data_IF_417374025628
#
_entry.id   IF_417374025628
#
_cell.length_a   1.000
_cell.length_b   1.000
_cell.length_c   1.000
_cell.angle_alpha   90.00
_cell.angle_beta   90.00
_cell.angle_gamma   90.00
#
_symmetry.space_group_name_H-M   'P 1'
#
loop_
_entity.id
_entity.type
_entity.pdbx_description
1 polymer ?
#
# COMPACT_ATOMS: atom_id res chain seq x y z
N UNK A 1 10.78 -37.59 9.66
CA UNK A 1 10.16 -37.99 10.29
C UNK A 1 9.70 -36.12 11.38
N UNK A 2 9.02 -35.81 10.94
CA UNK A 2 8.46 -34.69 12.05
C UNK A 2 6.88 -34.65 11.92
N UNK A 3 6.12 -34.89 13.32
CA UNK A 3 5.24 -34.92 13.12
C UNK A 3 4.28 -33.47 13.09
N UNK A 4 3.21 -34.13 11.92
CA UNK A 4 2.54 -32.70 11.77
C UNK A 4 1.04 -33.34 13.08
N UNK A 5 0.94 -32.18 13.65
CA UNK A 5 0.14 -32.30 14.54
C UNK A 5 -1.15 -32.28 14.51
N UNK A 6 -2.00 -33.32 14.85
CA UNK A 6 -3.59 -33.51 14.21
C UNK A 6 -4.79 -32.54 14.82
N UNK A 7 -4.71 -31.71 14.20
CA UNK A 7 -5.90 -30.14 14.32
C UNK A 7 -6.38 -30.28 13.43
N UNK A 8 -6.98 -30.68 12.50
CA UNK A 8 -7.58 -30.43 11.63
C UNK A 8 -8.12 -29.07 12.06
N UNK A 9 -8.79 -28.14 11.41
CA UNK A 9 -9.23 -26.43 11.20
C UNK A 9 -10.73 -26.97 12.36
N UNK A 10 -11.16 -26.59 13.37
CA UNK A 10 -12.41 -26.77 14.08
C UNK A 10 -13.33 -26.48 13.19
N UNK A 11 -13.98 -27.23 12.30
CA UNK A 11 -15.39 -27.18 11.41
C UNK A 11 -16.66 -26.60 12.24
N UNK A 12 -17.05 -25.16 12.07
CA UNK A 12 -18.22 -25.00 12.63
C UNK A 12 -19.26 -24.36 11.80
N UNK A 13 -19.94 -24.50 11.66
CA UNK A 13 -21.19 -24.02 10.40
C UNK A 13 -21.24 -22.50 10.90
N UNK A 14 -21.27 -21.39 10.17
CA UNK A 14 -21.52 -20.56 10.43
C UNK A 14 -22.67 -19.62 9.64
N UNK A 15 -23.76 -19.09 10.13
CA UNK A 15 -24.88 -18.26 9.26
C UNK A 15 -24.30 -17.30 8.53
N UNK A 16 -24.76 -17.53 7.26
CA UNK A 16 -24.22 -16.47 6.73
C UNK A 16 -25.00 -14.75 6.84
N UNK A 17 -26.35 -15.00 7.27
CA UNK A 17 -26.99 -13.68 7.54
C UNK A 17 -26.69 -12.74 8.65
N UNK A 18 -25.90 -13.81 9.43
CA UNK A 18 -25.48 -13.37 11.02
C UNK A 18 -24.15 -12.30 10.34
N UNK A 19 -23.08 -13.32 9.66
CA UNK A 19 -21.73 -12.58 9.59
C UNK A 19 -21.98 -11.79 8.70
N UNK A 20 -23.16 -11.55 7.47
CA UNK A 20 -23.18 -10.45 6.87
C UNK A 20 -23.77 -8.93 7.70
N UNK A 21 -24.54 -9.10 8.30
CA UNK A 21 -25.44 -8.10 9.35
C UNK A 21 -24.35 -7.74 10.42
N UNK A 22 -23.57 -8.61 10.99
CA UNK A 22 -22.27 -8.12 12.03
C UNK A 22 -21.55 -7.03 11.21
N UNK A 23 -20.95 -7.71 10.55
CA UNK A 23 -20.02 -7.18 9.53
C UNK A 23 -20.72 -5.51 8.94
N UNK A 24 -21.72 -5.22 8.59
CA UNK A 24 -22.48 -4.30 8.03
C UNK A 24 -22.79 -3.43 9.33
N UNK A 25 -23.60 -3.38 10.31
CA UNK A 25 -23.60 -2.87 11.79
C UNK A 25 -21.72 -1.98 11.98
N UNK A 26 -20.69 -3.16 12.17
CA UNK A 26 -19.60 -2.72 12.55
C UNK A 26 -18.99 -1.85 11.42
N UNK A 27 -19.17 -2.11 10.18
CA UNK A 27 -18.95 -0.72 8.90
C UNK A 27 -19.62 0.51 9.61
N UNK A 28 -21.16 0.52 9.91
CA UNK A 28 -21.46 1.41 10.34
C UNK A 28 -20.92 2.62 11.53
N UNK A 29 -20.75 1.85 12.61
CA UNK A 29 -20.09 2.08 13.52
C UNK A 29 -18.77 3.10 13.29
N UNK A 30 -18.33 2.67 12.57
CA UNK A 30 -16.66 3.05 11.86
C UNK A 30 -16.77 3.92 10.51
N UNK A 31 -18.08 3.92 10.05
CA UNK A 31 -17.61 4.63 8.78
C UNK A 31 -19.33 5.56 8.79
N UNK A 32 -20.11 5.17 9.37
CA UNK A 32 -21.37 5.32 8.53
C UNK A 32 -21.95 6.89 9.44
N UNK A 33 -21.23 7.78 10.38
CA UNK A 33 -21.39 8.95 11.43
C UNK A 33 -20.75 10.35 10.28
N UNK A 34 -20.79 11.09 10.06
CA UNK A 34 -20.23 12.35 9.82
C UNK A 34 -18.96 12.43 10.30
N UNK A 35 -18.98 12.08 11.85
CA UNK A 35 -18.24 12.39 12.66
C UNK A 35 -16.39 11.60 12.41
N UNK A 36 -17.19 10.26 12.45
CA UNK A 36 -16.54 8.58 12.04
C UNK A 36 -15.87 8.98 10.72
N UNK A 37 -16.78 9.26 9.51
CA UNK A 37 -16.08 9.77 8.23
C UNK A 37 -15.14 10.92 8.07
N UNK A 38 -15.27 11.77 9.14
CA UNK A 38 -14.42 12.68 9.26
C UNK A 38 -13.10 12.54 10.06
N UNK A 39 -12.95 11.06 10.98
CA UNK A 39 -12.04 11.23 11.54
C UNK A 39 -11.04 9.91 10.51
N UNK A 40 -11.53 9.15 9.38
CA UNK A 40 -11.31 8.36 8.71
C UNK A 40 -10.69 9.54 7.72
N UNK A 41 -11.33 10.44 7.26
CA UNK A 41 -10.56 11.10 6.39
C UNK A 41 -9.42 11.84 6.01
N UNK A 42 -9.92 12.63 7.51
CA UNK A 42 -8.28 13.02 8.32
C UNK A 42 -7.12 12.17 8.41
N UNK A 43 -7.51 11.19 8.66
CA UNK A 43 -6.43 10.14 9.02
C UNK A 43 -5.58 9.21 7.41
N UNK A 44 -6.59 8.91 6.60
CA UNK A 44 -5.95 8.99 5.53
C UNK A 44 -5.54 9.66 4.32
N UNK A 45 -6.13 11.00 4.71
CA UNK A 45 -5.44 12.42 4.31
C UNK A 45 -3.78 13.01 4.97
N UNK A 46 -3.82 12.34 6.27
CA UNK A 46 -2.37 12.62 7.17
C UNK A 46 -1.79 11.13 6.86
N UNK A 47 -1.61 10.63 6.35
CA UNK A 47 -1.09 8.75 5.75
C UNK A 47 -0.46 9.77 4.61
N UNK A 48 -1.19 9.78 3.73
CA UNK A 48 -1.04 10.52 2.37
C UNK A 48 0.21 11.29 2.46
N UNK A 49 -0.75 12.39 3.04
CA UNK A 49 0.65 13.82 3.06
C UNK A 49 2.02 13.28 4.18
N UNK A 50 2.29 12.46 4.59
CA UNK A 50 3.86 11.70 5.55
C UNK A 50 4.22 11.06 3.91
N UNK A 51 3.33 10.31 3.53
CA UNK A 51 4.16 9.15 2.40
C UNK A 51 4.55 10.55 1.36
N UNK A 52 4.01 11.30 1.20
CA UNK A 52 4.29 12.37 0.31
C UNK A 52 5.38 13.23 0.88
N UNK A 53 5.45 13.25 1.92
CA UNK A 53 6.72 14.35 2.55
C UNK A 53 7.94 13.55 2.70
N UNK A 54 8.00 12.08 2.89
CA UNK A 54 8.92 10.94 2.58
C UNK A 54 9.95 10.92 0.82
N UNK A 55 8.51 10.79 0.33
CA UNK A 55 9.10 10.93 -1.21
C UNK A 55 9.98 12.36 -1.64
N UNK A 56 9.04 13.35 -1.44
CA UNK A 56 9.70 14.04 -1.42
C UNK A 56 11.49 14.68 -0.85
N UNK A 57 11.88 14.34 -0.13
CA UNK A 57 12.69 13.96 0.89
C UNK A 57 13.56 13.37 0.18
N UNK A 58 13.18 12.18 -0.90
CA UNK A 58 13.73 11.16 -1.06
C UNK A 58 14.18 11.81 -2.60
N UNK A 59 13.47 12.31 -3.15
CA UNK A 59 13.52 12.92 -4.00
C UNK A 59 14.80 14.08 -4.34
N UNK A 60 15.13 14.75 -3.14
CA UNK A 60 15.76 16.12 -3.22
C UNK A 60 17.13 15.77 -2.85
N UNK A 61 16.58 14.01 -1.78
CA UNK A 61 18.24 13.39 -1.85
C UNK A 61 18.82 13.01 -3.25
N UNK A 62 18.12 12.35 -4.35
CA UNK A 62 18.36 11.58 -5.49
C UNK A 62 19.08 12.85 -6.13
N UNK A 63 17.80 13.74 -6.41
CA UNK A 63 18.36 15.12 -7.04
C UNK A 63 19.95 15.66 -6.92
N UNK A 64 20.42 15.71 -5.44
CA UNK A 64 21.81 16.27 -4.91
C UNK A 64 22.93 15.10 -5.33
N UNK A 65 22.19 13.45 -5.69
CA UNK A 65 23.40 12.57 -5.99
C UNK A 65 23.65 12.74 -7.41
N UNK A 66 22.73 12.64 -7.94
CA UNK A 66 22.83 13.35 -9.84
C UNK A 66 23.96 14.30 -9.94
N UNK A 67 23.60 15.50 -8.94
CA UNK A 67 24.30 16.61 -9.53
C UNK A 67 25.81 15.90 -9.22
N UNK A 68 25.93 15.58 -7.94
CA UNK A 68 27.46 15.28 -7.87
C UNK A 68 27.76 14.12 -8.82
N UNK A 69 26.99 13.06 -8.89
CA UNK A 69 27.97 12.28 -10.20
C UNK A 69 27.86 13.34 -11.60
N UNK A 70 27.26 14.07 -11.99
CA UNK A 70 27.18 14.82 -13.03
C UNK A 70 28.60 15.67 -13.01
N UNK A 71 28.78 16.48 -11.90
CA UNK A 71 30.08 17.15 -11.57
C UNK A 71 31.32 15.74 -11.74
N UNK A 72 30.98 15.05 -10.88
CA UNK A 72 32.48 13.75 -11.14
C UNK A 72 32.66 13.34 -12.91
N UNK A 73 31.85 13.44 -13.38
CA UNK A 73 31.54 12.97 -14.92
C UNK A 73 32.59 14.40 -15.47
N UNK A 74 32.27 15.38 -15.52
CA UNK A 74 32.59 16.47 -15.82
C UNK A 74 34.20 16.97 -15.29
N UNK A 75 34.28 16.37 -14.15
CA UNK A 75 35.80 16.30 -13.72
C UNK A 75 36.78 15.82 -14.15
N UNK A 76 36.34 14.06 -14.66
CA UNK A 76 36.57 13.20 -14.86
C UNK A 76 37.07 13.41 -16.85
N UNK A 77 35.93 14.21 -17.44
CA UNK A 77 36.08 14.48 -18.47
C UNK A 77 37.37 15.58 -19.02
N UNK A 78 37.65 16.78 -17.97
CA UNK A 78 38.44 17.68 -17.77
C UNK A 78 39.93 16.84 -17.58
N UNK A 79 39.81 15.96 -16.53
CA UNK A 79 41.04 15.22 -16.49
C UNK A 79 41.33 14.87 -17.81
N UNK A 80 40.98 13.85 -18.40
CA UNK A 80 41.43 13.14 -19.61
C UNK A 80 42.01 14.26 -20.48
N UNK A 81 41.38 15.32 -20.81
CA UNK A 81 41.58 16.57 -21.61
C UNK A 81 43.13 16.74 -21.27
N UNK A 82 43.38 17.03 -20.04
CA UNK A 82 44.83 17.38 -19.26
C UNK A 82 45.78 15.96 -19.48
N UNK A 83 45.35 15.12 -20.01
CA UNK A 83 46.20 13.84 -20.38
C UNK A 83 46.44 13.00 -19.37
N UNK A 84 45.00 12.91 -18.51
CA UNK A 84 45.21 11.56 -17.48
C UNK A 84 45.10 10.07 -18.40
N UNK A 85 45.07 9.05 -17.89
CA UNK A 85 45.00 7.63 -18.36
C UNK A 85 44.06 8.12 -19.21
N UNK A 86 43.47 7.16 -20.23
CA UNK A 86 42.18 7.22 -21.04
C UNK A 86 41.80 5.90 -20.84
N UNK A 87 42.62 4.68 -20.63
CA UNK A 87 41.87 3.60 -20.11
C UNK A 87 40.86 3.39 -18.89
N UNK A 88 41.93 3.99 -17.70
CA UNK A 88 41.53 3.90 -16.73
C UNK A 88 39.89 5.19 -16.88
N UNK A 89 40.06 6.28 -16.96
CA UNK A 89 38.63 7.06 -17.20
C UNK A 89 37.80 6.37 -18.12
N UNK A 90 38.06 5.82 -19.04
CA UNK A 90 36.72 5.38 -19.35
C UNK A 90 35.74 4.08 -19.09
N UNK A 91 36.85 3.58 -18.27
CA UNK A 91 35.70 2.47 -17.13
C UNK A 91 35.61 3.09 -16.22
N UNK A 92 36.24 4.02 -15.71
CA UNK A 92 34.99 4.67 -14.22
C UNK A 92 33.97 5.84 -15.02
N UNK A 93 34.41 6.59 -16.03
CA UNK A 93 32.95 7.00 -16.83
C UNK A 93 32.18 6.14 -16.58
N UNK A 94 32.14 4.80 -17.36
CA UNK A 94 30.80 3.84 -18.18
C UNK A 94 30.10 3.35 -16.48
N UNK A 95 30.90 3.47 -15.12
CA UNK A 95 30.30 3.44 -13.98
C UNK A 95 29.35 4.92 -13.86
N UNK A 96 29.62 5.36 -13.84
CA UNK A 96 29.16 6.98 -13.62
C UNK A 96 28.21 7.36 -14.51
N UNK A 97 28.31 7.00 -15.44
CA UNK A 97 27.14 6.87 -16.27
C UNK A 97 26.12 6.24 -15.94
N UNK A 98 25.97 4.99 -15.87
CA UNK A 98 25.44 3.55 -15.49
C UNK A 98 24.35 4.27 -13.63
N UNK A 99 25.34 5.13 -13.06
CA UNK A 99 24.69 5.32 -12.15
C UNK A 99 24.20 6.80 -11.88
N UNK A 100 24.40 7.46 -12.99
CA UNK A 100 23.67 8.73 -13.45
C UNK A 100 21.97 7.98 -14.20
N UNK A 101 22.26 6.84 -15.00
CA UNK A 101 21.06 6.32 -15.45
C UNK A 101 20.07 5.70 -14.60
N UNK A 102 20.54 4.98 -13.73
CA UNK A 102 19.80 4.64 -12.43
C UNK A 102 19.23 5.44 -11.70
N UNK A 103 19.95 6.74 -11.09
CA UNK A 103 19.07 7.67 -10.38
C UNK A 103 18.46 8.54 -11.53
N UNK A 104 18.48 8.80 -12.57
CA UNK A 104 17.62 9.59 -13.24
C UNK A 104 16.40 8.57 -13.66
N UNK A 105 16.03 7.16 -13.59
CA UNK A 105 15.51 6.07 -13.54
C UNK A 105 14.36 6.61 -12.60
N UNK A 106 15.21 6.07 -11.08
CA UNK A 106 14.23 6.81 -9.83
C UNK A 106 13.46 7.59 -9.79
N UNK A 107 14.33 8.76 -10.22
CA UNK A 107 13.64 10.32 -10.58
C UNK A 107 12.46 10.58 -11.27
N UNK A 108 12.78 9.42 -12.62
CA UNK A 108 11.07 9.32 -13.39
C UNK A 108 10.30 8.64 -12.71
N UNK A 109 10.47 7.85 -11.97
CA UNK A 109 9.24 6.88 -11.24
C UNK A 109 8.51 8.11 -10.37
N UNK A 110 9.69 8.91 -9.42
CA UNK A 110 8.73 9.26 -8.59
C UNK A 110 8.13 10.67 -9.49
N UNK A 111 8.51 11.09 -10.19
CA UNK A 111 7.94 12.04 -11.26
C UNK A 111 6.66 11.48 -11.48
N UNK A 112 6.62 10.47 -12.06
CA UNK A 112 5.51 9.83 -12.72
C UNK A 112 4.34 9.54 -11.70
N UNK A 113 4.64 9.10 -10.53
CA UNK A 113 3.60 8.88 -9.43
C UNK A 113 3.14 10.33 -8.49
N UNK A 114 4.17 11.68 -8.75
CA UNK A 114 3.42 12.91 -8.13
C UNK A 114 2.51 13.03 -8.91
N UNK A 115 2.60 12.35 -10.23
CA UNK A 115 1.19 13.01 -11.64
C UNK A 115 -0.11 12.13 -11.32
N UNK A 116 0.19 10.96 -10.95
CA UNK A 116 -0.88 10.24 -10.64
C UNK A 116 -1.25 10.26 -8.93
N UNK A 117 -0.92 11.73 -8.52
CA UNK A 117 -1.29 11.68 -6.90
C UNK A 117 -2.90 11.75 -6.46
N UNK A 118 -3.44 10.86 -5.43
CA UNK A 118 -4.76 10.67 -5.75
C UNK A 118 -5.43 12.34 -4.82
N UNK A 119 -6.61 12.70 -5.11
CA UNK A 119 -6.96 13.77 -4.19
C UNK A 119 -7.30 13.99 -2.82
N UNK A 120 -7.26 14.28 -1.72
CA UNK A 120 -7.80 14.17 -0.57
C UNK A 120 -8.80 13.52 -0.72
N UNK A 121 -9.19 12.73 0.46
CA UNK A 121 -10.28 12.10 0.44
C UNK A 121 -11.25 13.37 1.21
N UNK A 122 -12.58 13.31 0.76
CA UNK A 122 -13.11 14.33 2.26
C UNK A 122 -14.21 13.24 2.75
N UNK A 123 -15.02 13.56 3.89
CA UNK A 123 -15.57 12.93 4.46
C UNK A 123 -17.34 12.34 3.59
N UNK A 124 -17.64 13.47 2.82
CA UNK A 124 -18.39 13.07 2.03
C UNK A 124 -18.41 11.87 1.00
N UNK A 125 -17.01 11.86 0.60
CA UNK A 125 -16.77 10.21 -0.53
C UNK A 125 -17.04 9.30 0.67
N UNK A 126 -16.39 9.17 1.85
CA UNK A 126 -16.66 8.21 2.44
C UNK A 126 -18.31 7.61 3.12
N UNK A 127 -18.82 8.63 3.54
CA UNK A 127 -20.77 8.57 3.29
C UNK A 127 -21.00 7.89 2.58
N UNK A 128 -21.06 8.57 0.84
CA UNK A 128 -21.34 8.01 -0.34
C UNK A 128 -20.93 6.79 -0.40
N UNK A 129 -19.59 6.31 -0.42
CA UNK A 129 -19.29 4.89 -0.45
C UNK A 129 -19.80 3.98 0.18
N UNK A 130 -19.91 4.36 1.80
CA UNK A 130 -20.63 3.51 2.45
C UNK A 130 -22.45 3.61 2.17
N UNK A 131 -23.23 4.67 1.80
CA UNK A 131 -24.59 4.06 1.17
C UNK A 131 -24.22 3.16 -0.09
N UNK A 132 -23.75 3.28 -0.85
CA UNK A 132 -23.13 2.38 -1.94
C UNK A 132 -23.23 0.94 -1.50
N UNK A 133 -22.37 0.57 -0.08
CA UNK A 133 -21.86 -1.00 0.24
C UNK A 133 -24.20 -0.97 0.99
N UNK A 134 -24.42 -0.56 1.45
CA UNK A 134 -25.76 -0.41 2.14
C UNK A 134 -26.61 -0.64 0.57
N UNK A 135 -26.78 -0.44 -0.20
CA UNK A 135 -27.42 -0.59 -1.72
C UNK A 135 -27.18 -1.81 -1.92
N UNK A 136 -25.75 -2.08 -2.18
CA UNK A 136 -24.99 -3.54 -2.54
C UNK A 136 -25.78 -4.59 -1.68
N UNK A 137 -25.80 -4.78 -0.71
CA UNK A 137 -26.32 -5.19 0.14
C UNK A 137 -27.89 -6.15 0.18
N UNK A 138 -28.14 -4.71 0.01
CA UNK A 138 -30.49 -4.95 -0.55
C UNK A 138 -30.02 -5.72 -2.01
N UNK A 139 -29.08 -5.98 -2.59
CA UNK A 139 -29.20 -6.10 -3.53
C UNK A 139 -29.12 -7.95 -4.02
N UNK A 140 -28.92 -8.95 -4.86
CA UNK A 140 -28.74 -10.12 -4.86
C UNK A 140 -27.31 -10.33 -5.06
N UNK A 141 -26.90 -9.38 -5.74
CA UNK A 141 -25.24 -9.76 -6.51
C UNK A 141 -24.32 -9.45 -5.31
N UNK A 142 -24.20 -11.54 -5.38
CA UNK A 142 -22.79 -11.46 -4.25
C UNK A 142 -21.70 -11.11 -4.33
N UNK A 143 -21.21 -10.60 -5.72
CA UNK A 143 -19.86 -10.03 -6.40
C UNK A 143 -19.58 -8.73 -6.39
N UNK A 144 -21.05 -7.49 -6.32
CA UNK A 144 -20.68 -6.65 -5.71
C UNK A 144 -20.66 -6.41 -4.39
N UNK A 145 -21.36 -7.04 -3.57
CA UNK A 145 -21.06 -7.13 -2.17
C UNK A 145 -19.94 -7.47 -1.62
N UNK A 146 -19.27 -8.66 -2.29
CA UNK A 146 -17.88 -8.48 -2.31
C UNK A 146 -16.68 -7.49 -3.18
N UNK A 147 -17.04 -7.39 -3.84
CA UNK A 147 -16.25 -5.71 -4.11
C UNK A 147 -16.49 -4.83 -3.46
N UNK A 148 -17.48 -4.41 -2.48
CA UNK A 148 -17.63 -3.13 -2.17
C UNK A 148 -17.38 -3.78 -0.53
N UNK A 149 -17.28 -4.81 0.07
CA UNK A 149 -16.63 -5.23 1.32
C UNK A 149 -14.35 -5.27 1.07
N UNK A 150 -14.28 -5.15 0.15
CA UNK A 150 -13.11 -4.98 -0.07
C UNK A 150 -12.22 -3.78 0.02
N UNK A 151 -13.71 -2.22 -0.16
CA UNK A 151 -13.07 -1.11 0.16
C UNK A 151 -12.95 -0.79 2.30
N UNK A 152 -13.82 -1.72 2.83
CA UNK A 152 -13.55 -1.00 4.12
C UNK A 152 -12.67 -2.23 4.85
N UNK A 153 -13.00 -3.72 4.72
CA UNK A 153 -12.72 -4.82 5.20
C UNK A 153 -11.12 -5.43 4.41
N UNK A 154 -10.09 -5.51 5.75
CA UNK A 154 -8.99 -5.71 5.08
C UNK A 154 -8.67 -7.28 5.30
N UNK A 155 -9.37 -7.77 6.39
CA UNK A 155 -9.52 -9.06 7.05
C UNK A 155 -10.68 -9.37 7.18
N UNK A 156 -11.32 -10.78 7.44
CA UNK A 156 -12.25 -11.29 8.37
C UNK A 156 -11.25 -12.45 9.29
N UNK A 157 -11.45 -12.51 10.52
CA UNK A 157 -10.85 -14.01 11.41
C UNK A 157 -12.14 -14.20 12.14
N UNK A 158 -12.51 -15.66 11.86
CA UNK A 158 -13.51 -16.22 12.96
C UNK A 158 -12.62 -17.48 14.12
N UNK A 159 -13.10 -16.83 15.38
CA UNK A 159 -12.31 -17.69 15.96
C UNK A 159 -13.21 -19.24 16.63
N UNK A 160 -12.66 -20.31 16.44
CA UNK A 160 -14.33 -21.06 16.58
C UNK A 160 -14.11 -21.55 18.01
N UNK A 161 -13.43 -21.20 19.28
CA UNK A 161 -13.04 -21.73 20.38
C UNK A 161 -13.45 -20.72 21.23
N UNK A 162 -14.04 -19.05 20.84
CA UNK A 162 -14.26 -18.15 21.79
C UNK A 162 -15.78 -17.67 20.79
N UNK A 163 -16.21 -18.05 19.33
CA UNK A 163 -17.07 -17.48 18.89
C UNK A 163 -16.93 -16.14 18.10
N UNK A 164 -15.81 -15.56 18.27
CA UNK A 164 -15.83 -14.46 18.17
C UNK A 164 -15.45 -13.95 16.83
N UNK A 165 -16.06 -12.94 16.11
CA UNK A 165 -15.48 -12.39 14.59
C UNK A 165 -14.31 -11.56 14.63
N UNK A 166 -13.43 -11.28 13.92
CA UNK A 166 -12.95 -10.08 14.60
C UNK A 166 -12.56 -9.69 12.85
N UNK A 167 -13.10 -8.54 12.77
CA UNK A 167 -13.13 -7.24 11.47
C UNK A 167 -11.73 -6.50 11.50
N UNK A 168 -10.98 -6.33 10.36
CA UNK A 168 -9.70 -5.84 10.15
C UNK A 168 -9.89 -4.65 9.57
N UNK A 169 -9.90 -3.42 9.91
CA UNK A 169 -10.81 -2.53 8.81
C UNK A 169 -9.19 -1.92 8.16
N UNK A 170 -9.38 -0.85 6.63
CA UNK A 170 -8.45 -0.20 6.60
C UNK A 170 -7.69 0.82 6.79
N UNK A 171 -8.87 1.59 8.03
CA UNK A 171 -9.08 2.58 8.49
C UNK A 171 -7.80 2.67 10.05
N UNK A 172 -8.06 1.32 10.79
CA UNK A 172 -6.76 0.93 12.09
C UNK A 172 -5.70 0.38 11.35
N UNK A 173 -4.69 0.85 12.35
CA UNK A 173 -3.32 0.63 11.91
C UNK A 173 -3.12 -1.03 12.27
N UNK A 174 -2.33 -1.58 11.39
CA UNK A 174 -2.27 -2.84 11.13
C UNK A 174 -1.38 -3.68 12.82
N UNK A 175 -2.64 -4.08 13.86
CA UNK A 175 -1.87 -4.55 15.15
C UNK A 175 -0.88 -5.80 14.31
N UNK A 176 0.54 -5.88 14.18
CA UNK A 176 1.34 -6.70 14.15
C UNK A 176 0.39 -7.93 14.76
N UNK A 177 -0.50 -8.87 14.44
CA UNK A 177 -0.86 -10.23 15.10
C UNK A 177 -0.11 -10.65 13.94
N UNK A 178 1.10 -11.71 14.05
CA UNK A 178 1.52 -12.69 13.53
C UNK A 178 1.02 -13.39 13.21
N UNK A 179 -0.08 -13.75 12.38
CA UNK A 179 -0.21 -15.07 11.29
C UNK A 179 0.15 -15.28 9.96
N UNK A 180 1.09 -15.56 9.40
CA UNK A 180 1.66 -15.67 7.84
C UNK A 180 0.71 -17.09 7.80
N UNK A 181 -0.27 -16.75 6.98
CA UNK A 181 -0.73 -17.61 5.69
C UNK A 181 -0.63 -18.07 4.40
N UNK A 182 1.23 -18.22 3.79
CA UNK A 182 0.70 -17.86 2.41
C UNK A 182 0.20 -18.62 1.43
N UNK A 183 -0.27 -18.42 0.71
CA UNK A 183 -1.02 -19.07 -0.37
C UNK A 183 -1.67 -18.78 -0.87
N UNK A 184 -2.00 -18.99 -2.32
CA UNK A 184 -1.08 -20.11 -3.61
C UNK A 184 -1.21 -19.01 -4.67
N UNK A 185 -0.03 -19.08 -5.79
CA UNK A 185 -0.11 -18.70 -7.36
C UNK A 185 -0.52 -19.87 -7.76
N UNK A 186 -1.81 -20.18 -8.70
CA UNK A 186 -2.07 -21.06 -9.77
C UNK A 186 -1.12 -20.63 -10.44
N UNK A 187 -0.68 -21.79 -10.65
CA UNK A 187 0.41 -21.89 -12.07
C UNK A 187 -0.24 -23.18 -12.68
N UNK A 188 -1.49 -22.34 -13.72
CA UNK A 188 -1.38 -23.77 -14.64
C UNK A 188 -2.10 -23.25 -15.91
#
# INVERSE_FOLDING_TARGET
MRYRGNQACIYKPIDQAWVEGFVLEKIKETFGTPEAAQRVADKVNENLQDEFEVRKKARVKLTRSLHAVEAKITNLVRAVANGFDVETAKKELAVLQSEKAQTEATLRELDNDELTRPRPLTPGDILELYANLEKAFQSQDNARKRKMLRYFVRRLEFDPGSDTLTIYFFAEPAVASVCQSYGARDET
#
